data_IF_918399850227
#
_entry.id   IF_918399850227
#
_cell.length_a   1.000
_cell.length_b   1.000
_cell.length_c   1.000
_cell.angle_alpha   90.00
_cell.angle_beta   90.00
_cell.angle_gamma   90.00
#
_symmetry.space_group_name_H-M   'P 1'
#
loop_
_entity.id
_entity.type
_entity.pdbx_description
1 polymer ?
#
# COMPACT_ATOMS: atom_id res chain seq x y z
N UNK A 1 10.81 27.58 27.54
CA UNK A 1 9.70 26.78 27.02
C UNK A 1 9.10 26.43 28.09
N UNK A 2 7.84 26.81 27.37
CA UNK A 2 6.50 26.11 28.21
C UNK A 2 6.17 24.58 28.56
N UNK A 3 6.06 24.55 30.11
CA UNK A 3 5.97 22.89 30.69
C UNK A 3 4.34 22.51 30.35
N UNK A 4 4.08 21.13 29.54
CA UNK A 4 3.21 20.88 29.29
C UNK A 4 2.91 19.55 30.13
N UNK A 5 1.71 18.84 30.44
CA UNK A 5 2.00 17.91 31.60
C UNK A 5 0.64 17.27 30.18
N UNK A 6 1.04 15.52 30.25
CA UNK A 6 -0.11 14.80 29.52
C UNK A 6 -0.04 13.38 30.16
N UNK A 7 -1.40 12.95 29.79
CA UNK A 7 -1.38 11.49 29.41
C UNK A 7 -0.61 10.84 28.48
N UNK A 8 -0.71 10.92 27.39
CA UNK A 8 -0.29 11.00 26.02
C UNK A 8 0.19 11.85 24.92
N UNK A 9 1.85 11.99 25.04
CA UNK A 9 2.20 11.99 23.64
C UNK A 9 2.14 11.60 22.47
N UNK A 10 2.05 11.93 21.54
CA UNK A 10 1.75 11.16 20.26
C UNK A 10 2.96 11.88 19.29
N UNK A 11 3.48 11.72 18.99
CA UNK A 11 4.86 12.30 17.87
C UNK A 11 4.13 11.93 16.22
N UNK A 12 3.87 12.39 15.57
CA UNK A 12 3.10 12.37 14.22
C UNK A 12 1.97 12.42 13.72
N UNK A 13 1.30 13.36 13.01
CA UNK A 13 0.05 13.32 12.34
C UNK A 13 -0.49 12.62 11.00
N UNK A 14 0.37 11.59 11.02
CA UNK A 14 -0.52 10.66 9.93
C UNK A 14 -1.34 9.59 10.36
N UNK A 15 -1.81 8.76 9.63
CA UNK A 15 -2.69 8.13 9.73
C UNK A 15 -3.08 6.90 11.02
N UNK A 16 -1.93 6.60 11.17
CA UNK A 16 -1.57 5.99 12.85
C UNK A 16 -1.53 6.70 14.27
N UNK A 17 -0.76 8.09 14.03
CA UNK A 17 -0.68 8.53 14.91
C UNK A 17 -2.36 9.58 14.95
N UNK A 18 -2.88 10.35 13.96
CA UNK A 18 -4.75 10.73 14.09
C UNK A 18 -5.36 9.65 14.63
N UNK A 19 -5.46 8.45 14.30
CA UNK A 19 -6.00 7.48 14.90
C UNK A 19 -5.84 7.33 16.16
N UNK A 20 -5.04 7.38 16.85
CA UNK A 20 -4.69 6.97 18.82
C UNK A 20 -4.85 8.41 19.23
N UNK A 21 -4.44 9.38 18.59
CA UNK A 21 -4.65 10.62 19.30
C UNK A 21 -6.61 11.06 19.57
N UNK A 22 -7.10 10.90 17.96
CA UNK A 22 -8.83 11.06 18.20
C UNK A 22 -9.34 9.82 19.30
N UNK A 23 -8.68 8.31 18.90
CA UNK A 23 -9.12 7.65 19.93
C UNK A 23 -9.05 7.42 21.34
N UNK A 24 -7.78 8.04 21.57
CA UNK A 24 -7.61 8.51 23.18
C UNK A 24 -8.27 9.62 23.94
N UNK A 25 -8.20 10.81 22.93
CA UNK A 25 -8.83 11.81 23.42
C UNK A 25 -10.30 11.61 23.72
N UNK A 26 -11.05 11.14 23.02
CA UNK A 26 -12.36 10.38 23.38
C UNK A 26 -12.91 9.64 24.12
N UNK A 27 -11.96 8.67 24.72
CA UNK A 27 -12.06 8.25 25.76
C UNK A 27 -11.66 8.45 27.11
N UNK A 28 -11.47 10.18 26.84
CA UNK A 28 -11.21 10.97 28.24
C UNK A 28 -9.47 11.15 28.70
N UNK A 29 -8.71 10.76 27.75
CA UNK A 29 -7.50 10.75 27.80
C UNK A 29 -6.78 12.51 27.93
N UNK A 30 -5.29 13.04 28.22
CA UNK A 30 -5.22 14.19 27.70
C UNK A 30 -4.04 14.00 26.65
N UNK A 31 -4.30 13.78 25.65
CA UNK A 31 -3.67 14.07 24.69
C UNK A 31 -2.58 15.41 24.11
N UNK A 32 -1.51 15.35 23.79
CA UNK A 32 -0.68 16.05 22.88
C UNK A 32 -0.33 14.94 22.11
N UNK A 33 -0.75 15.88 20.53
CA UNK A 33 -0.28 15.53 19.15
C UNK A 33 0.81 16.44 18.18
N UNK A 34 1.92 16.03 17.93
CA UNK A 34 3.23 17.04 17.50
C UNK A 34 3.13 16.54 16.07
N UNK A 35 2.84 17.35 15.20
CA UNK A 35 3.37 17.57 14.22
C UNK A 35 3.98 19.01 13.30
N UNK A 36 5.31 18.13 12.41
CA UNK A 36 6.15 19.31 11.65
C UNK A 36 6.12 19.88 10.56
N UNK A 37 5.12 18.92 9.73
CA UNK A 37 4.61 19.19 8.59
C UNK A 37 3.00 19.59 8.56
N UNK A 38 2.77 18.46 7.17
CA UNK A 38 0.94 18.70 7.04
C UNK A 38 0.64 17.80 7.60
N UNK A 39 -0.78 17.83 7.91
CA UNK A 39 -1.36 17.25 9.03
C UNK A 39 -2.30 15.87 8.14
N UNK A 40 -2.49 14.84 8.52
CA UNK A 40 -2.84 13.67 7.45
C UNK A 40 -1.77 12.91 6.92
N UNK A 41 -0.25 13.56 6.76
CA UNK A 41 1.07 12.97 6.78
C UNK A 41 1.07 12.68 5.39
N UNK A 42 1.62 11.53 5.04
CA UNK A 42 2.20 11.14 3.68
C UNK A 42 0.98 10.35 3.16
N UNK A 43 -0.07 9.89 3.92
CA UNK A 43 -1.22 9.42 2.95
C UNK A 43 -2.10 10.09 2.26
N UNK A 44 -2.33 11.66 2.82
CA UNK A 44 -3.05 12.22 2.33
C UNK A 44 -2.45 13.30 1.46
N UNK A 45 -1.08 13.71 1.53
CA UNK A 45 -0.83 14.47 1.43
C UNK A 45 0.01 14.50 0.03
N UNK A 46 0.89 13.42 0.17
CA UNK A 46 2.07 12.82 -0.76
C UNK A 46 2.06 11.11 -1.19
N UNK A 47 1.04 10.43 -0.78
CA UNK A 47 0.88 9.26 -1.14
C UNK A 47 -0.29 8.10 -1.64
N UNK A 48 -1.28 7.65 -0.85
CA UNK A 48 -2.58 7.37 -1.54
C UNK A 48 -3.89 8.31 -1.92
N UNK A 49 -3.75 9.22 -1.38
CA UNK A 49 -4.74 10.31 -2.16
C UNK A 49 -4.83 10.76 -3.18
N UNK A 50 -3.35 11.43 -3.30
CA UNK A 50 -2.87 11.95 -4.65
C UNK A 50 -2.94 11.36 -5.77
N UNK A 51 -2.37 10.20 -5.40
CA UNK A 51 -1.45 8.53 -6.67
C UNK A 51 -3.02 8.02 -7.17
N UNK A 52 -4.00 8.18 -5.97
CA UNK A 52 -5.54 7.53 -6.64
C UNK A 52 -6.19 8.27 -7.30
N UNK A 53 -6.00 9.43 -6.96
CA UNK A 53 -6.85 10.76 -7.75
C UNK A 53 -6.22 10.82 -9.10
N UNK A 54 -4.93 10.73 -9.29
CA UNK A 54 -4.47 10.89 -10.68
C UNK A 54 -4.34 9.26 -11.55
N UNK A 55 -4.21 8.02 -10.85
CA UNK A 55 -4.38 6.79 -11.62
C UNK A 55 -5.81 6.86 -11.95
N UNK A 56 -6.92 7.73 -11.23
CA UNK A 56 -8.60 7.50 -11.93
C UNK A 56 -8.43 8.79 -13.24
N UNK A 57 -8.03 9.70 -13.03
CA UNK A 57 -7.99 9.98 -14.01
C UNK A 57 -7.30 9.97 -15.46
N UNK A 58 -6.11 9.13 -15.08
CA UNK A 58 -5.42 8.17 -16.50
C UNK A 58 -6.15 7.08 -16.76
N UNK A 59 -7.24 6.62 -15.34
CA UNK A 59 -7.97 5.06 -16.09
C UNK A 59 -9.10 5.93 -17.30
N UNK A 60 -9.27 7.19 -16.89
CA UNK A 60 -10.57 7.54 -17.46
C UNK A 60 -10.10 8.04 -19.19
N UNK A 61 -8.80 8.55 -19.37
CA UNK A 61 -8.16 8.04 -20.72
C UNK A 61 -8.22 6.85 -21.35
N UNK A 62 -7.46 6.36 -20.72
CA UNK A 62 -7.26 4.50 -21.27
C UNK A 62 -8.63 4.08 -21.76
N UNK A 63 -9.81 4.34 -20.83
CA UNK A 63 -10.88 3.95 -20.96
C UNK A 63 -11.54 4.11 -22.21
N UNK A 64 -11.30 5.94 -22.98
CA UNK A 64 -11.79 6.48 -23.83
C UNK A 64 -10.72 5.95 -24.70
N UNK A 65 -9.84 5.72 -25.31
CA UNK A 65 -8.92 4.62 -25.80
C UNK A 65 -9.35 3.70 -26.20
N UNK A 66 -9.63 2.69 -25.37
CA UNK A 66 -10.25 1.78 -25.08
C UNK A 66 -12.17 0.92 -25.47
N UNK A 67 -12.78 2.04 -25.93
CA UNK A 67 -14.21 2.53 -26.18
C UNK A 67 -14.54 1.61 -27.66
N UNK A 68 -13.59 2.17 -28.72
CA UNK A 68 -14.10 1.43 -29.75
C UNK A 68 -13.86 -0.32 -29.72
N UNK A 69 -13.86 -0.93 -28.84
CA UNK A 69 -13.98 -2.51 -28.15
C UNK A 69 -15.36 -2.95 -28.56
N UNK A 70 -15.95 -1.81 -28.01
CA UNK A 70 -17.38 -1.90 -27.69
C UNK A 70 -18.46 -1.02 -28.78
N UNK A 71 -17.91 -0.95 -29.70
CA UNK A 71 -18.11 -0.23 -30.98
C UNK A 71 -18.71 1.59 -30.73
N UNK A 72 -17.66 2.28 -29.83
CA UNK A 72 -17.77 3.67 -29.15
C UNK A 72 -16.46 4.09 -30.04
N UNK A 73 -16.31 4.74 -31.28
CA UNK A 73 -15.52 5.25 -31.79
C UNK A 73 -15.57 7.09 -30.93
N UNK A 74 -14.18 7.06 -30.27
CA UNK A 74 -13.49 8.54 -30.42
C UNK A 74 -12.38 9.06 -30.77
N UNK A 75 -12.47 10.27 -30.69
CA UNK A 75 -11.34 10.92 -31.16
C UNK A 75 -10.69 10.49 -29.72
N UNK A 76 -8.36 10.93 -30.41
CA UNK A 76 -7.96 10.77 -29.14
C UNK A 76 -8.26 11.68 -28.09
N UNK A 77 -8.13 11.37 -26.47
CA UNK A 77 -8.57 12.69 -25.88
C UNK A 77 -7.05 13.60 -25.74
N UNK A 78 -8.07 14.54 -26.24
CA UNK A 78 -6.92 15.63 -25.61
C UNK A 78 -6.86 15.99 -23.59
N UNK A 79 -5.45 16.00 -23.51
CA UNK A 79 -5.18 16.09 -21.92
C UNK A 79 -4.87 17.25 -21.92
N UNK A 80 -5.64 17.93 -20.41
CA UNK A 80 -5.32 19.43 -19.80
C UNK A 80 -4.23 18.84 -18.54
N UNK A 81 -3.09 19.12 -18.69
CA UNK A 81 -2.32 18.43 -17.31
C UNK A 81 -2.71 18.88 -16.21
N UNK A 82 -2.65 20.17 -16.61
CA UNK A 82 -2.95 21.59 -15.53
C UNK A 82 -4.11 21.09 -14.66
N UNK A 83 -5.31 20.70 -15.22
CA UNK A 83 -6.84 20.43 -14.86
C UNK A 83 -6.41 19.20 -14.27
N UNK A 84 -5.77 17.82 -14.52
CA UNK A 84 -5.32 16.74 -13.68
C UNK A 84 -4.98 17.12 -12.69
N UNK A 85 -3.40 17.63 -12.40
CA UNK A 85 -3.08 18.24 -11.10
C UNK A 85 -4.33 19.20 -9.73
N UNK A 86 -4.87 19.86 -10.52
CA UNK A 86 -6.37 20.56 -10.03
C UNK A 86 -7.51 19.56 -9.80
N UNK A 87 -7.46 18.55 -10.23
CA UNK A 87 -8.18 17.23 -9.62
C UNK A 87 -7.43 16.59 -8.29
N UNK A 88 -6.20 16.41 -8.33
CA UNK A 88 -5.61 15.64 -7.72
C UNK A 88 -5.60 16.89 -6.19
N UNK A 89 -5.02 17.69 -6.25
CA UNK A 89 -5.57 18.90 -5.41
C UNK A 89 -6.97 18.93 -4.38
N UNK A 90 -8.06 18.82 -5.68
CA UNK A 90 -9.41 19.08 -5.19
C UNK A 90 -9.95 17.58 -4.56
N UNK A 91 -9.24 16.66 -4.61
CA UNK A 91 -9.61 15.51 -4.13
C UNK A 91 -8.67 15.22 -2.55
N UNK A 92 -7.71 15.94 -2.71
CA UNK A 92 -6.71 16.00 -0.87
C UNK A 92 -7.73 17.11 -0.67
N UNK A 93 -8.14 18.42 -0.70
CA UNK A 93 -8.51 19.41 -0.32
C UNK A 93 -9.95 18.42 0.08
N UNK A 94 -10.44 17.73 -0.54
CA UNK A 94 -11.98 17.62 0.18
C UNK A 94 -12.25 16.67 1.10
N UNK A 95 -10.74 15.97 1.63
CA UNK A 95 -10.73 15.25 2.29
C UNK A 95 -9.67 15.49 3.68
N UNK A 96 -8.96 16.81 3.18
CA UNK A 96 -8.34 17.50 4.34
C UNK A 96 -9.16 17.75 5.25
N UNK A 97 -10.03 18.61 5.49
CA UNK A 97 -11.18 18.21 6.75
C UNK A 97 -10.97 17.27 8.16
N UNK A 98 -10.89 16.11 7.32
CA UNK A 98 -11.10 14.80 8.23
C UNK A 98 -10.10 14.84 9.07
N UNK A 99 -8.94 15.56 8.56
CA UNK A 99 -7.07 15.16 9.38
C UNK A 99 -6.95 16.50 9.88
N UNK A 100 -7.94 17.67 9.92
CA UNK A 100 -7.56 18.49 9.83
C UNK A 100 -7.36 19.31 11.62
N UNK A 101 -6.21 20.24 12.11
CA UNK A 101 -5.95 20.60 13.21
C UNK A 101 -7.07 20.84 14.16
N UNK A 102 -8.12 22.14 13.46
CA UNK A 102 -9.30 22.05 14.06
C UNK A 102 -10.22 21.05 14.50
N UNK A 103 -10.55 20.14 13.70
CA UNK A 103 -10.95 18.88 14.06
C UNK A 103 -10.30 18.47 15.28
N UNK A 104 -9.16 17.79 15.52
CA UNK A 104 -8.56 17.08 16.15
C UNK A 104 -8.65 18.20 17.72
N UNK A 105 -8.08 19.63 17.45
CA UNK A 105 -8.72 20.50 18.43
C UNK A 105 -10.26 20.27 19.10
N UNK A 106 -10.90 20.28 18.36
CA UNK A 106 -12.99 19.78 18.67
C UNK A 106 -12.91 18.91 19.21
N UNK A 107 -12.07 17.38 19.58
CA UNK A 107 -11.75 16.23 19.87
C UNK A 107 -11.19 16.33 21.24
N UNK A 108 -10.35 17.57 21.39
CA UNK A 108 -9.30 17.93 22.88
C UNK A 108 -8.57 17.65 22.84
N UNK A 109 -7.93 17.23 21.54
CA UNK A 109 -6.02 17.07 21.73
C UNK A 109 -5.44 18.67 21.67
N UNK A 110 -4.80 18.24 22.48
CA UNK A 110 -3.70 19.19 22.05
C UNK A 110 -2.67 19.54 21.04
N UNK A 111 -2.85 20.56 20.01
CA UNK A 111 -2.52 20.12 18.63
C UNK A 111 -0.97 21.27 18.45
N UNK A 112 0.73 20.22 18.18
CA UNK A 112 1.46 21.68 18.70
C UNK A 112 2.16 21.42 16.94
N UNK A 113 2.44 22.29 16.74
CA UNK A 113 2.99 22.40 15.26
C UNK A 113 4.52 22.87 14.98
N UNK A 114 5.13 21.64 15.12
CA UNK A 114 6.40 21.51 15.77
C UNK A 114 7.47 20.53 15.29
N UNK A 115 8.66 20.64 15.25
CA UNK A 115 9.58 19.08 15.17
C UNK A 115 9.57 18.86 16.92
N UNK A 116 9.50 17.71 16.81
CA UNK A 116 9.41 16.99 18.03
C UNK A 116 11.14 16.12 18.27
N UNK A 117 11.67 16.12 19.52
CA UNK A 117 12.83 15.12 19.96
C UNK A 117 12.80 15.22 20.97
N UNK A 118 13.16 13.58 21.82
CA UNK A 118 13.24 13.43 22.72
C UNK A 118 14.53 13.81 23.82
N UNK A 119 14.16 15.12 24.78
CA UNK A 119 15.79 15.14 25.70
C UNK A 119 16.09 14.53 26.85
N UNK A 120 14.71 13.74 27.25
CA UNK A 120 14.90 12.82 28.27
C UNK A 120 13.56 11.60 27.98
N UNK A 121 13.99 10.25 28.29
CA UNK A 121 13.01 9.40 28.68
C UNK A 121 11.54 9.56 28.50
N UNK A 122 11.42 10.64 29.31
CA UNK A 122 10.02 11.22 29.73
C UNK A 122 9.10 12.40 29.30
N UNK A 123 10.66 13.05 28.29
CA UNK A 123 10.56 14.93 28.12
C UNK A 123 10.69 14.69 26.05
N UNK A 124 9.85 15.07 25.91
CA UNK A 124 10.19 15.94 24.26
C UNK A 124 9.93 17.28 24.25
N UNK A 125 11.14 17.94 23.77
CA UNK A 125 10.78 19.17 23.36
C UNK A 125 10.15 19.35 22.01
N UNK A 126 9.11 20.27 21.86
CA UNK A 126 8.58 20.95 20.15
C UNK A 126 8.45 22.24 20.36
N UNK A 127 9.10 22.96 19.62
CA UNK A 127 8.89 24.26 19.59
C UNK A 127 9.25 25.46 20.99
N UNK A 128 8.63 25.65 21.18
CA UNK A 128 8.49 26.29 22.53
C UNK A 128 8.27 26.17 23.98
N UNK A 129 7.78 24.31 23.49
CA UNK A 129 6.73 23.41 24.64
C UNK A 129 7.90 22.54 25.15
N UNK A 130 8.35 21.93 26.04
CA UNK A 130 8.57 21.24 27.08
C UNK A 130 7.37 19.73 27.90
N UNK A 131 7.31 19.06 27.00
CA UNK A 131 6.03 18.23 27.05
C UNK A 131 6.39 16.80 28.10
N UNK A 132 5.97 16.50 29.36
CA UNK A 132 6.43 15.30 29.84
C UNK A 132 4.76 14.80 29.80
N UNK A 133 4.66 13.35 29.11
CA UNK A 133 3.76 12.31 29.56
C UNK A 133 4.22 11.11 30.47
N UNK A 134 3.24 10.57 30.43
CA UNK A 134 2.78 9.05 31.20
C UNK A 134 3.40 7.90 29.98
N UNK A 135 2.73 8.38 28.82
CA UNK A 135 3.21 7.62 27.38
C UNK A 135 3.38 8.48 26.36
N UNK A 136 4.46 7.75 25.08
CA UNK A 136 4.47 8.46 24.26
C UNK A 136 3.83 7.47 22.87
N UNK A 137 3.82 7.96 21.89
CA UNK A 137 3.52 7.14 20.46
C UNK A 137 4.38 7.67 19.75
N UNK A 138 5.08 6.90 19.39
CA UNK A 138 6.20 7.58 17.46
C UNK A 138 5.32 7.03 16.60
N UNK A 139 4.63 7.58 15.48
CA UNK A 139 4.10 7.79 14.21
C UNK A 139 4.23 8.95 13.25
N UNK A 140 5.94 8.88 13.30
CA UNK A 140 5.99 10.20 12.58
C UNK A 140 6.22 9.26 10.92
N UNK A 141 6.40 7.95 10.79
CA UNK A 141 6.34 7.43 9.00
C UNK A 141 7.25 7.05 8.85
N UNK A 142 7.65 6.76 7.65
CA UNK A 142 8.57 7.63 6.54
C UNK A 142 8.78 8.19 5.74
N UNK A 143 10.01 8.72 4.68
CA UNK A 143 9.76 9.03 3.73
C UNK A 143 10.94 7.86 2.56
N UNK A 144 10.51 8.84 1.59
CA UNK A 144 11.36 8.21 -0.04
C UNK A 144 12.72 7.85 0.37
N UNK A 145 13.25 6.55 0.27
CA UNK A 145 14.56 6.25 0.04
C UNK A 145 15.16 6.32 -1.32
N UNK A 146 16.12 7.53 -1.09
CA UNK A 146 16.99 8.11 -1.91
C UNK A 146 18.58 7.41 -2.81
N UNK A 147 18.49 6.45 -3.72
CA UNK A 147 19.97 5.53 -3.54
C UNK A 147 21.02 6.54 -3.31
N UNK A 148 22.24 6.32 -2.87
CA UNK A 148 23.43 6.84 -3.44
C UNK A 148 24.14 6.71 -4.87
N UNK A 149 23.28 7.26 -5.98
CA UNK A 149 23.57 6.96 -7.46
C UNK A 149 24.09 8.28 -7.59
N UNK A 150 25.89 8.62 -7.83
CA UNK A 150 26.43 9.67 -8.54
C UNK A 150 25.73 10.60 -9.07
N UNK A 151 25.70 11.83 -8.91
CA UNK A 151 25.05 12.92 -9.78
C UNK A 151 23.68 13.18 -9.15
N UNK A 152 22.70 12.14 -8.83
CA UNK A 152 21.73 12.24 -8.51
C UNK A 152 20.96 13.85 -7.90
N UNK A 153 22.35 13.56 -6.49
CA UNK A 153 21.75 14.45 -5.82
C UNK A 153 22.01 16.26 -6.20
N UNK A 154 22.36 16.37 -7.45
CA UNK A 154 23.32 17.91 -8.21
C UNK A 154 21.99 18.03 -8.76
N UNK A 155 21.04 17.12 -9.24
CA UNK A 155 20.22 17.22 -10.42
C UNK A 155 18.91 17.54 -9.94
N UNK A 156 17.56 18.11 -10.46
CA UNK A 156 16.44 18.17 -9.59
C UNK A 156 15.74 16.78 -9.85
N UNK A 157 15.65 16.08 -8.78
CA UNK A 157 14.64 14.66 -9.11
C UNK A 157 13.75 14.72 -8.37
N UNK A 158 12.19 13.69 -8.48
CA UNK A 158 11.53 14.00 -7.90
C UNK A 158 11.59 12.57 -7.30
N UNK A 159 10.83 12.52 -6.23
CA UNK A 159 9.92 11.52 -5.26
C UNK A 159 7.94 11.50 -4.97
N UNK A 160 7.88 10.67 -4.41
CA UNK A 160 6.38 10.85 -3.96
C UNK A 160 6.08 11.71 -3.66
N UNK A 161 6.78 12.26 -2.66
CA UNK A 161 6.60 14.38 -2.15
C UNK A 161 6.28 15.04 -2.89
N UNK A 162 7.04 14.85 -4.26
CA UNK A 162 6.90 16.02 -5.28
C UNK A 162 6.40 15.83 -6.64
N UNK A 163 6.61 14.53 -6.91
CA UNK A 163 6.02 14.77 -8.31
C UNK A 163 3.95 14.88 -8.70
N UNK A 164 3.75 14.69 -7.55
CA UNK A 164 2.45 15.35 -7.42
C UNK A 164 1.89 16.91 -7.65
N UNK A 165 3.11 17.81 -7.52
CA UNK A 165 3.16 19.03 -7.29
C UNK A 165 3.74 19.71 -8.98
N UNK A 166 4.19 18.70 -10.09
CA UNK A 166 4.70 18.55 -11.11
C UNK A 166 3.40 19.34 -12.12
N UNK A 167 3.27 21.27 -12.70
CA UNK A 167 2.25 21.38 -13.06
C UNK A 167 2.15 20.80 -15.14
N UNK A 168 3.58 20.77 -15.50
CA UNK A 168 3.72 20.90 -16.66
C UNK A 168 3.75 19.06 -17.00
N UNK A 169 3.63 18.73 -18.12
CA UNK A 169 3.57 17.51 -18.90
C UNK A 169 4.87 17.25 -18.82
N UNK A 170 5.39 16.20 -18.34
CA UNK A 170 6.97 15.65 -18.20
C UNK A 170 6.83 15.20 -20.17
N UNK A 171 7.43 15.59 -20.85
CA UNK A 171 7.77 14.91 -22.11
C UNK A 171 8.68 13.31 -21.96
N UNK A 172 9.61 13.29 -20.95
CA UNK A 172 9.93 11.80 -21.00
C UNK A 172 10.11 11.78 -19.25
N UNK A 173 9.43 11.08 -18.67
CA UNK A 173 9.76 10.67 -17.29
C UNK A 173 10.64 9.16 -17.14
N UNK A 174 11.77 9.24 -16.51
CA UNK A 174 12.43 8.22 -15.83
C UNK A 174 12.10 7.79 -14.75
N UNK A 175 11.38 6.57 -14.35
CA UNK A 175 11.51 6.13 -12.87
C UNK A 175 12.57 5.30 -12.22
N UNK A 176 13.29 5.78 -11.42
CA UNK A 176 13.91 4.40 -10.48
C UNK A 176 13.49 3.49 -9.22
N UNK A 177 13.33 2.71 -9.81
CA UNK A 177 11.98 1.52 -9.07
C UNK A 177 11.27 1.12 -9.52
N UNK A 178 11.35 -0.70 -9.61
CA UNK A 178 9.96 -1.10 -10.23
C UNK A 178 8.70 -1.40 -9.16
N UNK A 179 9.10 -1.22 -7.58
CA UNK A 179 7.94 -1.11 -7.01
C UNK A 179 6.51 -1.04 -7.00
N UNK A 180 5.55 -1.21 -6.39
CA UNK A 180 3.78 -0.72 -6.27
C UNK A 180 3.89 0.95 -7.30
N UNK A 181 4.97 1.52 -6.38
CA UNK A 181 4.61 3.26 -6.25
C UNK A 181 5.44 3.35 -7.89
N UNK A 182 6.53 2.86 -8.35
CA UNK A 182 7.08 3.20 -9.36
C UNK A 182 6.02 2.84 -10.67
N UNK A 183 5.39 1.77 -10.67
CA UNK A 183 4.48 0.92 -11.81
C UNK A 183 3.07 1.90 -11.88
N UNK A 184 2.96 2.17 -10.43
CA UNK A 184 1.31 2.74 -10.85
C UNK A 184 1.57 4.22 -11.17
N UNK A 185 2.80 5.05 -10.71
CA UNK A 185 3.20 6.34 -11.54
C UNK A 185 3.69 6.24 -13.08
N UNK A 186 4.60 5.19 -13.56
CA UNK A 186 4.52 4.64 -15.03
C UNK A 186 3.52 4.39 -15.84
N UNK A 187 2.76 4.14 -14.78
CA UNK A 187 1.19 3.36 -15.80
C UNK A 187 -0.03 4.67 -15.94
N UNK A 188 0.19 5.51 -14.74
CA UNK A 188 -0.66 7.11 -14.76
C UNK A 188 -0.28 7.97 -15.92
N UNK A 189 1.22 8.30 -15.91
CA UNK A 189 2.60 9.09 -16.68
C UNK A 189 1.89 8.84 -18.36
N UNK A 190 2.14 7.80 -18.18
CA UNK A 190 1.81 6.43 -19.94
C UNK A 190 0.54 6.65 -20.51
N UNK A 191 -0.44 7.33 -19.58
CA UNK A 191 -1.65 6.93 -20.23
C UNK A 191 -1.83 8.72 -20.18
N UNK A 192 -1.10 9.61 -19.51
CA UNK A 192 -1.55 10.91 -19.52
C UNK A 192 -0.91 11.45 -20.81
N UNK A 193 -0.18 10.96 -21.36
CA UNK A 193 0.83 11.13 -22.91
C UNK A 193 2.08 11.84 -22.42
N UNK A 194 2.76 11.07 -21.63
CA UNK A 194 4.13 11.03 -21.36
C UNK A 194 5.00 9.98 -21.62
N UNK A 195 5.84 10.26 -22.46
CA UNK A 195 7.31 8.69 -22.70
C UNK A 195 7.67 8.58 -21.04
N UNK A 196 7.77 7.33 -20.98
CA UNK A 196 8.20 6.94 -19.93
C UNK A 196 9.04 5.28 -20.07
N UNK A 197 10.11 5.34 -19.01
CA UNK A 197 11.00 4.17 -18.45
C UNK A 197 10.79 3.95 -17.51
N UNK A 198 10.99 2.93 -17.47
CA UNK A 198 10.97 2.02 -15.37
C UNK A 198 12.23 1.30 -15.99
N UNK A 199 12.88 1.72 -14.66
CA UNK A 199 13.88 0.87 -14.12
C UNK A 199 14.57 0.08 -12.86
N UNK A 200 14.55 -0.95 -13.33
CA UNK A 200 14.15 -1.83 -11.87
C UNK A 200 15.91 -2.56 -11.84
N UNK A 201 16.40 -2.55 -10.67
CA UNK A 201 17.63 -3.16 -10.31
C UNK A 201 17.67 -4.79 -10.41
N UNK A 202 16.48 -5.05 -9.97
CA UNK A 202 16.26 -6.66 -9.99
C UNK A 202 15.15 -7.09 -10.58
N UNK A 203 14.12 -6.91 -9.78
CA UNK A 203 12.52 -7.42 -10.81
C UNK A 203 11.41 -6.82 -10.29
N UNK A 204 10.20 -6.14 -11.11
CA UNK A 204 9.16 -5.80 -10.59
C UNK A 204 8.44 -6.25 -9.62
N UNK A 205 8.19 -5.67 -8.70
CA UNK A 205 7.42 -6.30 -7.54
C UNK A 205 7.47 -7.35 -7.07
N UNK A 206 9.08 -7.48 -6.52
CA UNK A 206 9.66 -8.77 -5.95
C UNK A 206 9.22 -9.34 -4.28
N UNK A 207 7.91 -8.93 -3.74
CA UNK A 207 7.34 -9.70 -3.05
C UNK A 207 6.00 -9.93 -3.29
N UNK A 208 5.59 -10.35 -4.69
CA UNK A 208 4.30 -10.37 -5.15
C UNK A 208 4.58 -11.81 -5.73
N UNK A 209 3.44 -12.45 -6.20
CA UNK A 209 3.77 -13.71 -7.00
C UNK A 209 4.40 -13.85 -8.58
N UNK A 210 5.20 -14.18 -8.92
CA UNK A 210 5.41 -13.70 -10.62
C UNK A 210 5.05 -13.87 -11.34
N UNK A 211 4.16 -14.99 -11.29
CA UNK A 211 2.93 -14.73 -12.44
C UNK A 211 2.20 -14.20 -12.90
N UNK A 212 1.50 -13.36 -11.21
CA UNK A 212 0.68 -12.17 -11.82
C UNK A 212 1.53 -11.09 -11.77
N UNK A 213 2.84 -10.95 -11.22
CA UNK A 213 3.12 -9.78 -12.08
C UNK A 213 3.59 -9.67 -13.66
N UNK A 214 3.91 -10.83 -13.82
CA UNK A 214 4.09 -10.78 -15.35
C UNK A 214 2.66 -10.73 -15.81
N UNK A 215 1.48 -10.38 -15.42
CA UNK A 215 0.15 -10.09 -16.12
C UNK A 215 0.39 -8.31 -16.27
N UNK A 216 0.73 -8.00 -14.95
CA UNK A 216 0.77 -6.62 -15.01
C UNK A 216 1.94 -5.88 -15.70
N UNK A 217 2.70 -6.76 -15.74
CA UNK A 217 4.55 -6.28 -16.92
C UNK A 217 3.74 -6.72 -18.34
N UNK A 218 3.65 -7.08 -19.01
CA UNK A 218 2.86 -7.32 -19.95
C UNK A 218 2.19 -6.18 -20.25
N UNK A 219 1.19 -5.73 -19.81
CA UNK A 219 0.05 -4.48 -19.30
C UNK A 219 0.70 -3.43 -19.58
N UNK A 220 2.04 -3.16 -18.74
CA UNK A 220 2.98 -1.51 -18.78
C UNK A 220 3.35 -2.13 -20.15
N UNK A 221 4.16 -2.71 -21.03
CA UNK A 221 4.82 -2.87 -21.62
C UNK A 221 3.73 -2.55 -23.29
N UNK A 222 2.42 -3.06 -23.10
CA UNK A 222 1.28 -3.17 -24.27
C UNK A 222 1.32 -1.59 -24.54
N UNK A 223 1.18 -0.95 -22.99
CA UNK A 223 0.63 0.79 -23.44
C UNK A 223 1.78 1.37 -23.83
N UNK A 224 3.23 0.72 -24.45
CA UNK A 224 4.07 1.27 -24.53
C UNK A 224 4.95 2.36 -23.14
N UNK A 225 5.23 1.67 -22.28
CA UNK A 225 6.04 1.92 -21.32
C UNK A 225 7.56 0.63 -21.39
N UNK A 226 8.75 2.09 -21.39
CA UNK A 226 9.92 0.78 -21.84
C UNK A 226 10.48 0.50 -20.32
N UNK A 227 10.07 -0.58 -19.89
CA UNK A 227 10.44 -1.43 -18.48
C UNK A 227 11.43 -2.28 -18.76
N UNK A 228 12.54 -2.14 -18.19
CA UNK A 228 13.83 -2.33 -17.65
C UNK A 228 14.65 -3.32 -16.53
N UNK A 229 14.53 -4.04 -16.09
CA UNK A 229 14.55 -5.13 -15.33
C UNK A 229 16.04 -5.58 -15.55
N UNK A 230 16.66 -6.00 -14.14
CA UNK A 230 17.97 -6.11 -14.14
C UNK A 230 19.18 -5.05 -14.49
N UNK A 231 18.53 -3.54 -14.41
CA UNK A 231 19.31 -2.90 -15.03
C UNK A 231 19.79 -1.98 -13.79
N UNK A 232 21.15 -1.66 -13.51
CA UNK A 232 21.33 -0.67 -12.10
C UNK A 232 21.61 0.51 -13.22
N UNK A 233 21.25 1.60 -12.02
CA UNK A 233 21.50 3.06 -12.71
C UNK A 233 23.05 3.46 -12.02
N UNK A 234 23.93 3.99 -13.30
CA UNK A 234 25.09 3.96 -12.78
C UNK A 234 25.41 5.70 -12.10
N UNK A 235 25.01 6.63 -12.91
CA UNK A 235 25.05 7.80 -12.22
C UNK A 235 23.53 8.80 -13.18
N UNK A 236 23.44 9.81 -12.39
CA UNK A 236 22.54 10.94 -13.57
C UNK A 236 23.01 12.21 -13.49
N UNK A 237 23.26 12.93 -14.88
CA UNK A 237 23.66 14.04 -15.52
C UNK A 237 22.72 14.92 -16.04
N UNK A 238 23.23 16.45 -15.89
CA UNK A 238 22.26 16.88 -16.62
C UNK A 238 21.57 18.15 -15.75
N UNK A 239 20.68 19.29 -16.24
CA UNK A 239 20.72 20.18 -15.66
C UNK A 239 18.85 20.71 -15.93
N UNK A 240 18.04 21.21 -14.97
CA UNK A 240 17.49 21.68 -15.74
C UNK A 240 16.13 20.75 -16.06
N UNK A 241 15.96 20.15 -17.66
CA UNK A 241 14.91 19.24 -18.07
C UNK A 241 15.61 18.45 -18.88
N UNK A 242 16.89 18.41 -19.22
CA UNK A 242 17.79 18.05 -19.47
C UNK A 242 18.70 17.27 -18.72
N UNK A 243 17.54 16.36 -18.74
CA UNK A 243 18.38 15.10 -17.78
C UNK A 243 18.81 14.03 -18.78
N UNK A 244 20.43 13.24 -18.36
CA UNK A 244 20.69 12.21 -19.01
C UNK A 244 20.91 10.53 -17.19
N UNK A 245 20.51 9.74 -17.15
CA UNK A 245 20.52 8.40 -16.78
C UNK A 245 21.33 7.46 -17.53
N UNK A 246 22.73 7.48 -16.74
CA UNK A 246 23.58 6.26 -16.98
C UNK A 246 23.15 4.91 -16.66
N UNK A 247 23.06 4.17 -17.45
CA UNK A 247 22.70 2.80 -16.95
C UNK A 247 24.09 1.44 -17.33
N UNK A 248 24.26 0.42 -16.66
CA UNK A 248 24.75 -0.41 -17.51
C UNK A 248 24.61 -1.14 -18.29
N UNK A 249 23.32 -0.62 -19.19
CA UNK A 249 22.85 -0.91 -20.64
C UNK A 249 22.63 0.43 -21.81
N UNK A 250 23.44 1.35 -21.20
CA UNK A 250 23.34 2.42 -21.95
C UNK A 250 23.24 3.72 -20.65
N UNK A 251 22.91 4.65 -22.42
CA UNK A 251 22.62 5.86 -20.95
C UNK A 251 20.54 6.33 -22.21
N UNK A 252 20.09 7.25 -21.15
CA UNK A 252 18.66 7.58 -21.85
C UNK A 252 18.45 8.61 -21.12
N UNK A 253 18.33 9.53 -22.09
CA UNK A 253 17.93 10.99 -22.05
C UNK A 253 16.21 11.39 -21.76
N UNK A 254 15.67 11.52 -20.79
CA UNK A 254 15.04 12.27 -20.13
C UNK A 254 14.60 13.64 -19.69
N UNK A 255 13.07 14.14 -19.41
CA UNK A 255 12.91 15.36 -18.66
C UNK A 255 13.12 15.56 -17.40
N UNK A 256 12.57 14.24 -16.51
CA UNK A 256 12.66 14.84 -15.40
C UNK A 256 12.75 12.90 -14.49
N UNK A 257 13.44 12.77 -13.71
CA UNK A 257 13.64 11.33 -12.91
C UNK A 257 12.92 11.09 -11.75
N UNK A 258 12.06 10.12 -11.38
CA UNK A 258 11.46 9.86 -10.61
C UNK A 258 12.34 8.62 -9.58
N UNK A 259 12.32 9.22 -7.99
CA UNK A 259 13.04 7.89 -7.87
C UNK A 259 11.67 7.11 -6.69
N UNK A 260 11.87 6.14 -6.57
CA UNK A 260 10.29 5.41 -6.43
C UNK A 260 11.43 3.89 -5.88
N UNK A 261 12.78 4.10 -5.29
CA UNK A 261 13.36 2.99 -4.89
C UNK A 261 13.47 2.56 -3.61
N UNK A 262 12.43 2.74 -2.44
CA UNK A 262 11.90 2.29 -1.67
C UNK A 262 11.57 3.28 -0.57
N UNK A 263 11.67 2.84 1.08
CA UNK A 263 11.44 3.99 1.94
C UNK A 263 12.35 3.77 3.43
N UNK A 264 12.91 4.86 3.81
CA UNK A 264 13.37 4.90 5.28
C UNK A 264 12.83 5.14 5.94
N UNK A 265 12.70 4.88 7.45
CA UNK A 265 12.01 5.37 8.69
C UNK A 265 12.62 6.59 8.93
N UNK A 266 11.50 7.43 9.51
CA UNK A 266 11.78 8.89 10.08
C UNK A 266 11.71 8.95 11.40
N UNK A 267 13.09 8.98 11.55
CA UNK A 267 14.08 8.66 13.09
C UNK A 267 14.97 9.34 13.74
N UNK A 268 15.55 9.98 12.40
CA UNK A 268 16.95 10.97 12.52
C UNK A 268 17.24 12.10 13.70
N UNK A 269 16.10 12.98 13.42
CA UNK A 269 15.70 14.24 14.21
C UNK A 269 15.25 13.55 15.66
N UNK A 270 14.46 12.73 16.12
CA UNK A 270 13.88 12.03 17.22
C UNK A 270 14.29 12.15 18.29
N UNK A 271 15.84 12.32 18.78
CA UNK A 271 16.45 11.93 20.18
C UNK A 271 16.39 11.14 20.73
N UNK A 272 16.32 9.66 20.01
CA UNK A 272 15.90 8.25 20.25
C UNK A 272 17.10 7.96 21.18
N UNK A 273 18.29 8.43 21.07
CA UNK A 273 19.49 7.77 22.04
C UNK A 273 19.07 8.62 23.75
N UNK A 274 18.45 9.82 23.47
CA UNK A 274 18.46 10.53 25.19
C UNK A 274 17.04 9.32 25.33
N UNK A 275 16.41 9.66 25.16
CA UNK A 275 14.96 7.87 25.32
C UNK A 275 15.71 7.18 25.69
N UNK A 276 16.84 6.66 25.57
CA UNK A 276 17.84 5.52 25.37
C UNK A 276 16.46 4.21 24.70
N UNK A 277 15.82 4.90 23.48
CA UNK A 277 15.30 3.66 22.39
C UNK A 277 16.12 3.24 21.90
N UNK A 278 15.51 1.71 21.12
CA UNK A 278 16.58 1.10 20.38
C UNK A 278 15.81 1.08 19.26
N UNK A 279 17.48 1.18 18.09
CA UNK A 279 16.66 1.39 16.68
C UNK A 279 18.09 0.02 15.80
N UNK A 280 17.26 -0.83 14.72
CA UNK A 280 17.81 -1.19 13.99
C UNK A 280 17.43 -0.91 12.63
N UNK A 281 18.51 -0.41 11.54
CA UNK A 281 18.67 -0.23 10.02
C UNK A 281 17.96 0.80 10.39
N UNK A 282 18.01 1.56 11.18
CA UNK A 282 16.82 3.19 11.29
C UNK A 282 15.55 3.00 11.60
N UNK A 283 15.32 1.52 11.67
CA UNK A 283 13.61 1.98 12.21
C UNK A 283 13.48 1.17 13.79
N UNK A 284 12.74 2.13 14.41
CA UNK A 284 12.54 1.47 15.79
C UNK A 284 12.20 -0.17 15.63
N UNK A 285 12.75 -0.35 17.32
CA UNK A 285 12.65 -1.65 17.13
C UNK A 285 11.47 -2.07 18.70
N UNK A 286 10.42 -2.71 17.99
CA UNK A 286 8.46 -2.92 18.54
C UNK A 286 8.92 -4.73 19.32
N UNK A 287 8.28 -4.39 20.38
CA UNK A 287 7.62 -5.52 20.86
C UNK A 287 6.30 -6.29 20.01
N UNK A 288 5.68 -7.07 19.97
CA UNK A 288 4.25 -7.94 19.78
C UNK A 288 3.22 -6.76 19.68
N UNK A 289 3.22 -6.30 21.29
CA UNK A 289 2.82 -4.95 21.67
C UNK A 289 2.79 -3.71 20.97
N UNK A 290 3.85 -3.65 20.39
CA UNK A 290 4.14 -2.52 19.72
C UNK A 290 5.36 -1.52 20.67
N UNK A 291 5.55 -1.80 21.81
CA UNK A 291 6.30 -0.99 22.64
C UNK A 291 7.90 -1.04 21.87
N UNK A 292 8.65 -0.19 22.56
CA UNK A 292 9.74 -0.49 22.59
C UNK A 292 10.88 -0.91 23.44
N UNK A 293 11.99 -0.89 23.88
CA UNK A 293 12.64 -1.51 25.43
C UNK A 293 12.10 -0.82 25.94
N UNK A 294 11.78 0.70 25.74
CA UNK A 294 11.24 1.36 27.02
C UNK A 294 9.72 1.33 26.98
N UNK A 295 8.93 0.31 27.92
CA UNK A 295 7.79 -0.04 28.05
C UNK A 295 6.33 1.20 28.00
N UNK A 296 6.84 2.96 28.57
CA UNK A 296 6.18 3.69 28.07
C UNK A 296 6.43 4.40 26.47
N UNK A 297 7.30 4.19 25.86
CA UNK A 297 7.00 4.33 24.34
C UNK A 297 6.99 3.00 23.76
N UNK A 298 6.16 3.64 22.55
CA UNK A 298 5.23 2.74 21.76
C UNK A 298 5.72 3.24 20.50
N UNK A 299 6.00 2.50 19.50
CA UNK A 299 6.23 2.90 17.72
C UNK A 299 5.61 2.26 17.09
N UNK A 300 4.54 2.81 16.40
CA UNK A 300 3.49 2.43 14.74
C UNK A 300 3.62 3.01 13.86
N UNK A 301 3.21 2.33 12.83
CA UNK A 301 3.72 2.03 11.73
C UNK A 301 4.88 2.26 11.24
N UNK A 302 5.24 2.92 9.76
CA UNK A 302 6.13 2.65 9.24
C UNK A 302 7.77 2.90 9.48
N UNK A 303 7.63 3.69 10.43
CA UNK A 303 8.89 4.20 11.58
C UNK A 303 9.44 2.86 12.21
N UNK A 304 8.20 2.21 12.46
CA UNK A 304 8.87 0.22 12.84
C UNK A 304 9.64 -0.70 11.83
N UNK A 305 10.12 0.18 10.74
CA UNK A 305 10.42 -0.90 9.58
C UNK A 305 9.86 -2.28 9.04
N UNK A 306 8.77 -2.27 9.18
CA UNK A 306 7.59 -3.53 8.90
C UNK A 306 7.16 -3.54 7.68
N UNK A 307 5.62 -4.12 7.65
CA UNK A 307 4.81 -3.61 6.13
C UNK A 307 4.82 -2.07 6.57
N UNK A 308 5.15 -0.98 5.40
CA UNK A 308 4.42 0.23 5.63
C UNK A 308 3.19 0.36 4.50
N UNK A 309 2.07 0.39 4.91
CA UNK A 309 0.88 0.72 5.03
C UNK A 309 0.08 1.56 5.56
N UNK A 310 -0.66 2.08 5.30
CA UNK A 310 -1.60 3.10 5.74
C UNK A 310 -3.06 2.97 7.06
N UNK A 311 -3.02 0.99 6.34
CA UNK A 311 -3.88 0.68 7.28
C UNK A 311 -3.21 -0.22 7.94
N UNK A 312 -2.09 -0.68 7.99
CA UNK A 312 -1.21 -1.29 9.54
C UNK A 312 -1.37 -0.08 10.18
N UNK A 313 -0.85 0.73 9.54
CA UNK A 313 -0.75 2.00 10.94
C UNK A 313 -2.22 2.15 11.68
N UNK A 314 -2.73 2.47 11.23
CA UNK A 314 -4.32 2.10 11.29
C UNK A 314 -5.02 1.17 12.56
N UNK A 315 -4.42 -0.10 11.92
CA UNK A 315 -4.70 -1.50 12.89
C UNK A 315 -3.63 -1.00 13.71
N UNK A 316 -2.26 -0.77 14.00
CA UNK A 316 -1.43 -0.53 15.18
C UNK A 316 -1.98 0.15 16.11
N UNK A 317 -2.28 1.15 15.97
CA UNK A 317 -3.01 2.28 16.25
C UNK A 317 -4.14 1.64 17.73
N UNK A 318 -5.08 0.86 16.76
CA UNK A 318 -6.21 0.13 17.83
C UNK A 318 -5.04 -0.87 19.00
N UNK A 319 -4.40 -1.52 18.34
CA UNK A 319 -3.35 -2.65 19.34
C UNK A 319 -2.83 -1.60 20.06
N UNK A 320 -2.19 -0.39 20.15
CA UNK A 320 -1.69 0.27 21.31
C UNK A 320 -3.06 1.07 21.74
N UNK A 321 -3.55 1.85 21.47
CA UNK A 321 -4.89 2.45 22.50
C UNK A 321 -5.31 1.15 23.12
N UNK A 322 -5.54 -0.07 22.56
CA UNK A 322 -6.32 -0.99 23.84
C UNK A 322 -4.79 -1.38 24.29
N UNK A 323 -3.63 -1.49 24.49
CA UNK A 323 -2.73 -1.69 25.72
C UNK A 323 -2.60 -0.25 26.59
N UNK A 324 -2.60 0.58 26.34
CA UNK A 324 -2.55 1.89 26.64
C UNK A 324 -3.94 2.45 27.97
N UNK A 325 -4.58 2.50 27.80
CA UNK A 325 -6.07 2.89 27.71
C UNK A 325 -6.68 1.88 28.57
N UNK A 326 -7.32 0.58 28.20
CA UNK A 326 -7.71 -0.55 28.76
C UNK A 326 -6.75 -1.50 29.34
N UNK A 327 -5.30 -1.55 29.69
CA UNK A 327 -4.22 -2.70 29.56
C UNK A 327 -4.32 -3.93 29.53
N UNK A 328 -5.61 -4.07 28.32
CA UNK A 328 -5.52 -4.89 27.48
C UNK A 328 -4.51 -5.67 26.93
N UNK A 329 -4.19 -7.00 27.05
CA UNK A 329 -2.65 -7.48 26.41
C UNK A 329 -2.92 -7.52 24.71
N UNK A 330 -3.70 -6.66 24.05
CA UNK A 330 -3.42 -6.82 22.59
C UNK A 330 -2.22 -6.99 22.57
N UNK A 331 -2.14 -7.84 21.27
CA UNK A 331 -1.27 -8.06 19.97
C UNK A 331 -1.09 -7.72 18.35
N UNK A 332 -0.06 -7.40 17.95
CA UNK A 332 0.00 -7.44 16.36
C UNK A 332 -0.36 -9.26 16.03
N UNK A 333 -0.69 -8.83 14.93
CA UNK A 333 -0.88 -10.36 13.89
C UNK A 333 -1.29 -9.79 12.94
N UNK A 334 0.07 -10.20 11.90
CA UNK A 334 0.59 -9.58 10.84
C UNK A 334 0.08 -10.90 9.62
N UNK A 335 -0.55 -12.00 9.98
CA UNK A 335 -0.76 -13.18 9.28
C UNK A 335 -1.73 -13.07 8.00
N UNK A 336 -2.94 -11.67 8.66
CA UNK A 336 -3.90 -11.05 7.28
C UNK A 336 -3.53 -9.72 6.78
N UNK A 337 -2.31 -9.24 6.78
CA UNK A 337 -2.39 -7.96 6.18
C UNK A 337 -2.54 -8.02 4.60
N UNK A 338 -3.15 -7.16 4.13
CA UNK A 338 -2.99 -7.20 2.62
C UNK A 338 -2.15 -6.30 1.83
N UNK A 339 -2.13 -6.62 0.81
CA UNK A 339 -1.64 -5.41 0.02
C UNK A 339 -2.38 -4.85 -1.44
N UNK A 340 -2.30 -3.99 -1.59
CA UNK A 340 -2.82 -4.11 -3.47
C UNK A 340 -1.96 -2.91 -4.28
N UNK A 341 -0.68 -3.11 -4.91
CA UNK A 341 -0.84 -2.59 -6.29
C UNK A 341 -1.87 -1.61 -7.43
N UNK A 342 -2.40 -0.92 -7.55
CA UNK A 342 -3.63 -0.09 -7.99
C UNK A 342 -3.03 0.17 -9.76
N UNK A 343 -2.23 -0.71 -10.32
CA UNK A 343 -2.02 -0.59 -11.92
C UNK A 343 -3.10 -1.16 -12.31
N UNK A 344 -3.48 -1.24 -13.60
CA UNK A 344 -4.53 -1.75 -14.12
C UNK A 344 -4.26 -2.66 -15.21
N UNK A 345 -4.31 -4.40 -14.93
CA UNK A 345 -5.30 -4.93 -14.16
C UNK A 345 -4.39 -4.56 -12.21
N UNK A 346 -5.06 -4.28 -11.89
CA UNK A 346 -4.60 -4.21 -9.89
C UNK A 346 -3.97 -5.39 -9.39
N UNK A 347 -3.34 -5.67 -8.92
CA UNK A 347 -2.53 -6.78 -8.30
C UNK A 347 -2.48 -6.38 -6.41
N UNK A 348 -3.46 -7.49 -5.60
CA UNK A 348 -3.82 -7.51 -4.51
C UNK A 348 -3.24 -9.09 -4.16
N UNK A 349 -2.81 -9.04 -2.78
CA UNK A 349 -1.81 -9.87 -1.72
C UNK A 349 -2.92 -10.09 -0.43
N UNK A 350 -2.73 -11.03 0.02
CA UNK A 350 -3.39 -11.26 2.26
C UNK A 350 -2.82 -12.96 1.79
N UNK A 351 -2.14 -13.08 2.82
CA UNK A 351 -1.65 -14.21 3.45
C UNK A 351 -0.68 -14.73 3.51
N UNK A 352 -0.36 -16.00 3.05
CA UNK A 352 1.27 -16.88 2.58
C UNK A 352 0.55 -16.41 0.83
N UNK A 353 2.02 -16.38 0.58
CA UNK A 353 2.14 -16.63 -1.22
C UNK A 353 2.25 -18.17 -1.02
N UNK A 354 1.97 -18.96 -2.27
CA UNK A 354 2.29 -20.04 -3.01
C UNK A 354 3.38 -20.80 -2.57
N UNK A 355 5.43 -19.87 -2.99
CA UNK A 355 6.06 -20.17 -2.15
C UNK A 355 6.00 -20.86 -0.60
N UNK A 356 5.34 -19.60 -0.03
CA UNK A 356 5.49 -19.79 1.56
C UNK A 356 4.25 -21.07 1.85
N UNK A 357 3.43 -21.23 1.71
CA UNK A 357 2.56 -22.38 1.42
C UNK A 357 3.41 -23.74 0.99
N UNK A 358 3.94 -23.85 0.28
CA UNK A 358 4.87 -24.88 0.09
C UNK A 358 5.95 -25.23 0.97
N UNK A 359 6.94 -24.57 1.37
CA UNK A 359 7.77 -24.52 2.29
C UNK A 359 6.88 -25.30 3.98
N UNK A 360 6.14 -24.32 4.20
CA UNK A 360 5.33 -24.20 5.38
C UNK A 360 4.37 -25.92 5.49
N UNK A 361 3.96 -26.22 4.47
CA UNK A 361 3.12 -27.01 4.24
C UNK A 361 3.18 -28.11 2.52
N UNK A 362 3.83 -29.13 2.59
CA UNK A 362 4.26 -29.56 1.07
C UNK A 362 2.96 -30.35 0.61
N UNK A 363 2.30 -30.39 1.59
CA UNK A 363 1.13 -31.49 0.90
C UNK A 363 -0.34 -30.06 1.06
N UNK A 364 -0.30 -28.67 0.65
CA UNK A 364 -1.01 -27.55 0.60
C UNK A 364 -1.52 -27.73 -0.89
N UNK A 365 -2.94 -27.32 -0.93
CA UNK A 365 -2.90 -27.01 -2.44
C UNK A 365 -3.50 -25.49 -3.23
N UNK A 366 -3.16 -24.82 -4.22
CA UNK A 366 -3.24 -24.15 -4.54
C UNK A 366 -4.34 -24.08 -5.81
N UNK A 367 -5.59 -23.04 -5.13
CA UNK A 367 -6.83 -23.13 -6.21
C UNK A 367 -6.24 -21.77 -7.27
N UNK A 368 -6.79 -22.35 -8.60
CA UNK A 368 -6.69 -21.06 -9.26
C UNK A 368 -8.19 -20.77 -10.16
N UNK A 369 -8.58 -19.43 -10.32
CA UNK A 369 -9.49 -19.21 -11.23
C UNK A 369 -9.10 -17.83 -12.15
N UNK A 370 -9.54 -17.82 -13.16
CA UNK A 370 -8.55 -17.03 -14.30
C UNK A 370 -10.28 -16.02 -15.07
N UNK A 371 -10.23 -15.03 -14.63
CA UNK A 371 -11.12 -14.01 -15.46
C UNK A 371 -11.44 -13.94 -16.64
N UNK A 372 -10.61 -14.95 -17.10
CA UNK A 372 -11.44 -14.65 -18.75
C UNK A 372 -12.53 -15.98 -18.34
N UNK A 373 -12.55 -16.92 -17.44
CA UNK A 373 -13.99 -17.59 -16.95
C UNK A 373 -15.14 -17.27 -16.36
N UNK A 374 -15.05 -15.84 -16.10
CA UNK A 374 -16.26 -14.77 -15.24
C UNK A 374 -16.85 -13.86 -16.77
N UNK A 375 -17.94 -13.84 -16.00
CA UNK A 375 -19.54 -13.84 -17.20
C UNK A 375 -19.24 -11.97 -16.95
N UNK A 376 -19.13 -11.67 -15.48
CA UNK A 376 -18.74 -10.00 -15.62
C UNK A 376 -17.51 -9.51 -16.24
N UNK A 377 -16.21 -10.01 -15.98
CA UNK A 377 -14.90 -9.82 -16.82
C UNK A 377 -15.00 -9.68 -18.10
N UNK A 378 -15.56 -10.96 -18.92
CA UNK A 378 -16.10 -11.09 -20.32
C UNK A 378 -17.03 -9.86 -21.02
N UNK A 379 -18.20 -9.81 -19.69
CA UNK A 379 -19.09 -8.41 -20.40
C UNK A 379 -18.49 -6.94 -20.18
N UNK A 380 -17.47 -6.48 -19.28
CA UNK A 380 -16.69 -5.75 -19.83
C UNK A 380 -15.32 -5.65 -20.60
N UNK A 381 -15.24 -6.44 -21.15
CA UNK A 381 -13.86 -6.09 -21.50
C UNK A 381 -12.18 -6.49 -21.00
N UNK A 382 -12.59 -6.98 -19.67
CA UNK A 382 -11.48 -7.11 -18.48
C UNK A 382 -10.91 -8.60 -17.90
N UNK A 383 -11.09 -9.80 -19.28
CA UNK A 383 -11.14 -11.20 -18.78
C UNK A 383 -9.70 -11.66 -18.45
N UNK A 384 -8.56 -10.65 -18.40
CA UNK A 384 -7.36 -10.32 -18.06
C UNK A 384 -6.69 -10.56 -16.61
N UNK A 385 -6.17 -11.92 -16.06
CA UNK A 385 -5.60 -12.07 -14.80
C UNK A 385 -6.48 -13.26 -14.01
N UNK A 386 -5.97 -13.82 -12.83
CA UNK A 386 -6.12 -14.65 -11.89
C UNK A 386 -6.28 -14.34 -10.47
N UNK A 387 -6.85 -15.25 -10.09
CA UNK A 387 -6.92 -15.51 -8.82
C UNK A 387 -6.03 -16.72 -8.16
N UNK A 388 -5.11 -17.17 -7.54
CA UNK A 388 -4.84 -17.73 -6.14
C UNK A 388 -5.23 -17.79 -5.39
N UNK A 389 -5.43 -19.27 -4.95
CA UNK A 389 -5.75 -19.61 -3.20
C UNK A 389 -4.94 -20.62 -2.43
N UNK A 390 -4.17 -20.21 -1.35
CA UNK A 390 -3.53 -21.05 -0.81
C UNK A 390 -4.11 -21.30 0.31
N UNK A 391 -4.49 -23.12 0.42
CA UNK A 391 -5.39 -23.74 1.16
C UNK A 391 -3.78 -25.14 1.64
N UNK A 392 -4.30 -24.78 3.07
CA UNK A 392 -3.38 -26.30 3.87
C UNK A 392 -4.30 -27.38 3.93
N UNK A 393 -3.43 -28.42 3.70
CA UNK A 393 -3.81 -29.56 3.73
C UNK A 393 -5.53 -30.43 4.21
N UNK A 394 -5.87 -29.26 5.56
CA UNK A 394 -6.84 -29.75 5.98
C UNK A 394 -7.85 -28.44 5.50
N UNK A 395 -7.47 -28.16 4.92
CA UNK A 395 -8.55 -26.85 4.25
C UNK A 395 -8.69 -25.56 4.53
N UNK A 396 -8.18 -25.38 5.58
CA UNK A 396 -7.80 -24.14 6.22
C UNK A 396 -7.23 -23.12 4.71
N UNK A 397 -7.97 -22.10 4.67
CA UNK A 397 -7.21 -20.86 4.37
C UNK A 397 -6.27 -19.91 4.87
N UNK A 398 -5.25 -19.99 3.72
CA UNK A 398 -3.81 -19.51 4.53
C UNK A 398 -3.69 -18.27 3.32
N UNK A 399 -3.99 -17.73 2.48
CA UNK A 399 -3.34 -16.80 1.66
C UNK A 399 -4.45 -17.01 0.16
N UNK A 400 -4.72 -14.93 0.04
CA UNK A 400 -5.07 -15.29 -1.59
C UNK A 400 -3.80 -14.04 -2.40
N UNK A 401 -3.38 -14.40 -3.50
CA UNK A 401 -3.12 -13.67 -4.42
C UNK A 401 -3.90 -13.09 -5.85
N UNK A 402 -3.81 -11.90 -6.07
CA UNK A 402 -5.40 -11.87 -7.38
C UNK A 402 -4.67 -10.45 -8.18
N UNK A 403 -4.18 -11.18 -9.49
CA UNK A 403 -4.08 -9.96 -10.82
C UNK A 403 -5.23 -9.79 -10.97
N UNK A 404 -5.95 -8.60 -11.41
CA UNK A 404 -7.45 -8.30 -12.51
C UNK A 404 -8.38 -7.18 -12.10
N UNK A 405 -9.05 -7.05 -12.81
CA UNK A 405 -10.18 -5.85 -12.79
C UNK A 405 -10.52 -5.96 -11.08
N UNK A 406 -10.35 -4.54 -10.58
CA UNK A 406 -10.90 -4.40 -8.80
C UNK A 406 -10.12 -5.41 -8.00
N UNK A 407 -9.23 -5.94 -8.49
CA UNK A 407 -8.59 -6.95 -7.23
C UNK A 407 -8.27 -6.65 -5.65
N UNK A 408 -8.16 -5.25 -5.30
CA UNK A 408 -8.01 -4.81 -3.92
C UNK A 408 -9.71 -5.04 -3.50
N UNK A 409 -10.84 -4.43 -4.24
CA UNK A 409 -12.02 -4.60 -3.78
C UNK A 409 -12.57 -6.31 -3.84
N UNK A 410 -12.37 -7.10 -4.66
CA UNK A 410 -12.50 -8.40 -4.85
C UNK A 410 -11.94 -8.95 -4.08
N UNK A 411 -10.68 -8.95 -3.35
CA UNK A 411 -10.27 -9.81 -2.54
C UNK A 411 -10.67 -10.12 -0.76
N UNK A 412 -11.45 -8.92 -0.70
CA UNK A 412 -12.03 -8.22 0.29
C UNK A 412 -12.58 -9.99 1.32
N UNK A 413 -13.18 -10.89 0.91
CA UNK A 413 -13.85 -11.97 1.41
C UNK A 413 -12.53 -12.64 1.85
N UNK A 414 -11.36 -12.63 0.93
CA UNK A 414 -10.43 -13.56 1.76
C UNK A 414 -9.85 -13.12 2.59
N UNK A 415 -9.38 -12.02 3.02
CA UNK A 415 -8.75 -11.36 3.84
C UNK A 415 -9.95 -11.42 5.27
N UNK A 416 -10.80 -11.34 4.90
CA UNK A 416 -11.96 -11.45 6.25
C UNK A 416 -11.48 -13.13 6.68
N UNK A 417 -11.64 -14.45 5.54
CA UNK A 417 -11.98 -15.61 5.91
C UNK A 417 -10.41 -15.71 6.63
N UNK A 418 -9.03 -15.25 6.05
CA UNK A 418 -7.68 -15.18 6.84
C UNK A 418 -8.14 -14.87 8.28
N UNK A 419 -8.18 -13.60 8.42
CA UNK A 419 -8.05 -13.33 9.97
C UNK A 419 -9.17 -13.77 10.98
N UNK A 420 -10.58 -14.77 10.31
CA UNK A 420 -11.05 -15.46 11.02
C UNK A 420 -10.43 -16.61 10.94
N UNK A 421 -9.63 -17.38 10.28
CA UNK A 421 -9.06 -18.81 9.88
C UNK A 421 -9.96 -19.56 9.53
N UNK A 422 -11.07 -19.28 8.91
CA UNK A 422 -12.03 -19.92 8.09
C UNK A 422 -11.51 -21.37 7.33
N UNK A 423 -12.20 -22.23 7.14
CA UNK A 423 -12.04 -23.40 6.13
C UNK A 423 -12.82 -23.03 5.07
N UNK A 424 -12.05 -23.65 3.72
CA UNK A 424 -12.41 -23.12 2.35
C UNK A 424 -13.89 -23.15 2.17
N UNK A 425 -14.46 -24.45 2.94
CA UNK A 425 -15.92 -24.40 2.81
C UNK A 425 -16.56 -23.27 3.26
N UNK A 426 -16.48 -22.04 3.40
CA UNK A 426 -16.66 -21.65 4.38
C UNK A 426 -16.98 -20.10 2.19
N UNK A 427 -16.26 -20.14 1.83
CA UNK A 427 -16.40 -19.48 0.58
C UNK A 427 -17.14 -20.14 -0.20
N UNK A 428 -17.42 -21.83 -0.03
CA UNK A 428 -18.36 -21.94 -1.54
C UNK A 428 -19.59 -22.17 -0.90
N UNK A 429 -19.90 -22.09 0.44
CA UNK A 429 -21.80 -21.78 1.28
C UNK A 429 -22.42 -20.62 0.95
N UNK A 430 -21.73 -19.49 0.62
CA UNK A 430 -22.27 -18.18 0.16
C UNK A 430 -22.62 -17.73 -1.01
N UNK A 431 -23.84 -17.40 -1.01
CA UNK A 431 -24.35 -16.77 -2.55
C UNK A 431 -24.06 -15.43 -2.79
N UNK A 432 -23.36 -15.36 -3.90
CA UNK A 432 -22.30 -14.34 -5.20
C UNK A 432 -23.39 -14.05 -6.12
N UNK A 433 -23.84 -12.59 -6.07
CA UNK A 433 -24.56 -12.07 -6.91
C UNK A 433 -24.07 -11.79 -8.31
N UNK A 434 -24.62 -12.40 -9.20
CA UNK A 434 -24.72 -12.53 -10.58
C UNK A 434 -25.27 -11.44 -11.17
N UNK A 435 -24.49 -11.41 -12.32
CA UNK A 435 -23.14 -11.50 -12.73
C UNK A 435 -22.03 -10.17 -11.88
N UNK A 436 -21.08 -10.66 -11.38
CA UNK A 436 -20.60 -9.91 -10.44
C UNK A 436 -18.77 -10.68 -10.53
N UNK A 437 -17.81 -9.53 -10.87
CA UNK A 437 -16.47 -10.16 -10.68
C UNK A 437 -16.24 -11.02 -9.61
N UNK A 438 -16.68 -10.65 -8.39
CA UNK A 438 -16.67 -11.48 -7.01
C UNK A 438 -17.33 -13.07 -7.42
N UNK A 439 -17.72 -13.63 -8.50
CA UNK A 439 -17.67 -14.74 -8.20
C UNK A 439 -16.41 -15.61 -8.67
N UNK A 440 -15.72 -14.87 -9.24
CA UNK A 440 -14.47 -15.59 -9.16
C UNK A 440 -13.54 -16.41 -7.69
N UNK A 441 -14.68 -15.70 -6.61
CA UNK A 441 -13.74 -16.11 -5.29
C UNK A 441 -15.25 -17.71 -5.09
N UNK A 442 -15.78 -17.56 -5.49
CA UNK A 442 -16.52 -18.70 -5.10
C UNK A 442 -16.48 -20.31 -6.01
N UNK A 443 -15.84 -19.49 -7.85
CA UNK A 443 -15.48 -20.29 -8.71
C UNK A 443 -13.63 -21.16 -7.99
N UNK A 444 -12.93 -20.43 -7.93
CA UNK A 444 -12.00 -20.92 -6.84
C UNK A 444 -11.97 -21.96 -6.02
N UNK A 445 -12.64 -21.62 -4.88
CA UNK A 445 -13.31 -21.93 -3.33
C UNK A 445 -13.94 -23.80 -4.33
N UNK A 446 -15.17 -23.39 -4.78
CA UNK A 446 -15.41 -24.87 -5.54
C UNK A 446 -14.42 -25.80 -5.90
N UNK A 447 -13.89 -25.29 -7.11
CA UNK A 447 -12.13 -26.41 -7.53
C UNK A 447 -11.70 -27.09 -6.58
N UNK A 448 -11.85 -26.48 -4.96
CA UNK A 448 -11.37 -27.70 -4.08
C UNK A 448 -11.60 -28.80 -4.30
N UNK A 449 -13.23 -28.75 -4.46
CA UNK A 449 -14.11 -30.00 -4.29
C UNK A 449 -14.10 -31.12 -5.19
N UNK A 450 -13.97 -30.39 -6.72
CA UNK A 450 -13.77 -31.13 -8.02
C UNK A 450 -13.52 -32.17 -7.95
N UNK A 451 -11.85 -32.14 -7.26
CA UNK A 451 -11.24 -33.51 -7.81
C UNK A 451 -12.07 -34.80 -6.91
N UNK A 452 -13.10 -34.69 -5.75
CA UNK A 452 -13.42 -35.47 -4.92
C UNK A 452 -14.85 -35.74 -5.27
N UNK A 453 -15.60 -34.76 -5.76
CA UNK A 453 -16.90 -34.83 -5.79
C UNK A 453 -17.16 -35.37 -7.64
N UNK A 454 -16.13 -35.36 -8.78
CA UNK A 454 -15.92 -35.98 -9.66
C UNK A 454 -15.48 -37.39 -9.74
N UNK A 455 -14.83 -37.77 -8.65
CA UNK A 455 -13.93 -39.03 -8.46
C UNK A 455 -15.24 -40.33 -8.54
N UNK A 456 -14.45 -41.02 -9.38
CA UNK A 456 -15.13 -42.79 -10.14
C UNK A 456 -15.53 -43.53 -8.75
N UNK A 457 -15.29 -42.83 -7.53
CA UNK A 457 -15.85 -43.32 -5.77
C UNK A 457 -17.30 -42.57 -6.00
N UNK A 458 -17.50 -41.17 -6.03
CA UNK A 458 -18.68 -40.28 -5.58
C UNK A 458 -19.40 -41.27 -6.71
N UNK A 459 -19.05 -41.02 -8.16
CA UNK A 459 -19.85 -41.29 -9.11
C UNK A 459 -20.70 -42.83 -8.74
N UNK A 460 -20.16 -43.57 -8.42
CA UNK A 460 -20.33 -45.13 -8.18
C UNK A 460 -21.58 -44.85 -6.80
N UNK A 461 -21.12 -44.08 -5.66
CA UNK A 461 -22.04 -43.89 -4.51
C UNK A 461 -23.20 -43.40 -5.03
N UNK A 462 -23.54 -42.36 -5.98
CA UNK A 462 -24.32 -41.25 -6.36
C UNK A 462 -25.19 -42.50 -7.05
N UNK A 463 -24.90 -43.54 -7.85
CA UNK A 463 -25.44 -44.23 -8.86
C UNK A 463 -26.16 -45.36 -8.10
N UNK A 464 -25.41 -46.00 -6.91
CA UNK A 464 -25.93 -46.46 -5.15
C UNK A 464 -26.94 -46.24 -4.93
N UNK A 465 -27.02 -44.42 -4.56
CA UNK A 465 -27.69 -43.66 -3.88
C UNK A 465 -29.27 -43.71 -4.66
N UNK A 466 -29.05 -43.14 -6.07
CA UNK A 466 -30.05 -43.12 -7.06
C UNK A 466 -30.91 -44.27 -7.37
N UNK A 467 -30.76 -45.54 -6.39
CA UNK A 467 -31.61 -46.91 -6.95
C UNK A 467 -32.20 -47.13 -5.77
N UNK A 468 -31.89 -46.55 -4.18
CA UNK A 468 -33.00 -46.44 -3.19
C UNK A 468 -34.51 -45.69 -3.70
N UNK A 469 -35.24 -46.44 -2.95
CA UNK A 469 -36.60 -45.35 -3.50
C UNK A 469 -36.56 -44.24 -2.89
#
# INVERSE_FOLDING_TARGET
MEAIKTDICVIGAGSGGLSVAAGASQMGADVVLIEQGEMGGDCLNYGCVPSKALLAAAESVQAARDAGRFGVHMAEPVIDFGQVHQHVRDVIDGIAPHDSQERFEGLGVNVIRASASFTEPKTVAAGDYEITAKRFVVATGSSAAVPPIPGLAEVPFLTNETIFSVHEKPEHLIIIGGGPIGCEMAQAHRRLGCKVTLLELFTMMPKDDPELVDVVRQRLIAEGIDVREGIGVEAVEGQGTALRVVTSDGAIDGSHVLVAAGRKPNTESLGLAAAGVETERGAIQVDARLRTNKKHIFAIGDVTGGYQFTHQAGYHAGVVVRNILFRVPAKVDDSSIPWVSYTEPELAHVGLSEEQLMQQDAKGTVLRSDFAGNDRARATGQGEGLLKVMVDRKGKIRGASMVGPHAGEVIQPWILAISQGLHIRAMTGYRAPYPTLGEINKAAASSFYTPTLYSSRTQRLVRWLMKLP
#
